data_IF_932438674468
#
_entry.id   IF_932438674468
#
_cell.length_a   1.000
_cell.length_b   1.000
_cell.length_c   1.000
_cell.angle_alpha   90.00
_cell.angle_beta   90.00
_cell.angle_gamma   90.00
#
_symmetry.space_group_name_H-M   'P 1'
#
loop_
_entity.id
_entity.type
_entity.pdbx_description
1 polymer ?
#
# COMPACT_ATOMS: atom_id res chain seq x y z
N UNK A 1 12.10 41.20 14.82
CA UNK A 1 11.65 40.17 14.10
C UNK A 1 12.12 39.34 13.54
N UNK A 2 12.27 37.98 14.46
CA UNK A 2 13.96 37.09 14.21
C UNK A 2 13.90 36.02 12.85
N UNK A 3 15.20 36.27 12.24
CA UNK A 3 15.38 35.89 10.93
C UNK A 3 15.06 34.20 10.62
N UNK A 4 14.89 33.34 11.83
CA UNK A 4 14.59 32.18 11.62
C UNK A 4 13.41 32.18 11.68
N UNK A 5 12.10 33.01 12.00
CA UNK A 5 10.34 32.67 11.41
C UNK A 5 10.51 32.91 10.22
N UNK A 6 12.02 33.99 9.62
CA UNK A 6 11.36 34.01 8.11
C UNK A 6 11.45 33.00 7.25
N UNK A 7 12.76 32.06 7.70
CA UNK A 7 12.94 30.80 7.11
C UNK A 7 11.99 29.80 7.04
N UNK A 8 11.29 29.84 7.86
CA UNK A 8 10.19 28.82 7.99
C UNK A 8 8.77 29.40 7.56
N UNK A 9 8.63 30.23 7.00
CA UNK A 9 7.71 30.67 6.37
C UNK A 9 7.68 30.82 4.45
N UNK A 10 8.92 30.85 4.47
CA UNK A 10 9.50 30.40 3.04
C UNK A 10 9.76 28.90 2.77
N UNK A 11 10.08 28.04 3.98
CA UNK A 11 10.27 26.59 3.50
C UNK A 11 8.54 26.30 3.37
N UNK A 12 7.66 26.73 3.96
CA UNK A 12 6.01 26.08 4.36
C UNK A 12 5.34 26.81 2.74
N UNK A 13 5.58 27.75 2.22
CA UNK A 13 5.42 28.19 1.20
C UNK A 13 5.95 27.08 0.01
N UNK A 14 7.08 27.45 -0.03
CA UNK A 14 7.65 26.15 -1.06
C UNK A 14 6.81 24.85 -0.64
N UNK A 15 6.45 23.99 0.37
CA UNK A 15 6.21 22.96 0.50
C UNK A 15 4.63 22.90 0.28
N UNK A 16 3.43 24.33 0.33
CA UNK A 16 2.10 24.07 0.20
C UNK A 16 2.44 23.69 -1.36
N UNK A 17 3.47 24.87 -2.65
CA UNK A 17 3.42 25.07 -3.36
C UNK A 17 3.60 23.42 -4.25
N UNK A 18 4.11 22.76 -3.26
CA UNK A 18 4.94 21.47 -4.11
C UNK A 18 3.70 20.18 -3.68
N UNK A 19 3.21 20.35 -2.86
CA UNK A 19 1.88 19.81 -2.39
C UNK A 19 0.46 19.71 -2.49
N UNK A 20 0.05 21.17 -2.93
CA UNK A 20 -1.12 21.13 -3.42
C UNK A 20 -1.68 21.07 -4.70
N UNK A 21 -0.82 20.61 -6.05
CA UNK A 21 -0.73 20.05 -6.73
C UNK A 21 -1.69 18.63 -7.19
N UNK A 22 -0.47 17.76 -6.09
CA UNK A 22 -0.62 16.39 -5.82
C UNK A 22 -2.40 16.49 -5.12
N UNK A 23 -2.14 17.24 -4.21
CA UNK A 23 -3.57 16.82 -3.23
C UNK A 23 -5.25 17.22 -4.56
N UNK A 24 -4.70 17.73 -5.49
CA UNK A 24 -5.91 18.07 -6.94
C UNK A 24 -5.68 16.81 -7.09
N UNK A 25 -4.66 16.37 -7.84
CA UNK A 25 -4.36 15.30 -8.68
C UNK A 25 -5.07 14.11 -8.07
N UNK A 26 -5.24 14.00 -6.59
CA UNK A 26 -5.62 12.68 -5.93
C UNK A 26 -7.08 12.85 -5.57
N UNK A 27 -7.68 13.74 -5.54
CA UNK A 27 -9.10 14.07 -5.62
C UNK A 27 -10.06 13.70 -6.71
N UNK A 28 -9.03 13.73 -7.95
CA UNK A 28 -9.24 14.06 -9.57
C UNK A 28 -9.47 12.32 -9.45
N UNK A 29 -8.45 11.64 -9.19
CA UNK A 29 -8.45 10.10 -9.40
C UNK A 29 -8.91 9.50 -8.32
N UNK A 30 -9.28 9.97 -7.47
CA UNK A 30 -10.64 9.00 -6.20
C UNK A 30 -12.24 9.44 -6.94
N UNK A 31 -12.47 10.08 -7.39
CA UNK A 31 -13.85 10.68 -7.99
C UNK A 31 -14.21 9.99 -9.54
N UNK A 32 -12.95 9.68 -10.28
CA UNK A 32 -13.05 8.83 -11.65
C UNK A 32 -13.07 7.33 -10.80
N UNK A 33 -14.56 6.93 -10.99
CA UNK A 33 -14.67 5.51 -10.86
C UNK A 33 -14.29 5.09 -12.08
N UNK A 34 -13.06 3.56 -12.14
CA UNK A 34 -12.19 3.40 -13.27
C UNK A 34 -13.55 3.20 -14.40
N UNK A 35 -13.24 3.54 -15.19
CA UNK A 35 -14.05 3.05 -16.86
C UNK A 35 -13.30 1.95 -16.76
N UNK A 36 -13.32 0.68 -16.56
CA UNK A 36 -12.36 -0.69 -17.19
C UNK A 36 -12.86 -0.38 -18.34
N UNK A 37 -12.52 0.51 -19.37
CA UNK A 37 -12.21 -0.07 -20.85
C UNK A 37 -11.11 -1.29 -21.21
N UNK A 38 -11.90 -2.34 -21.67
CA UNK A 38 -11.81 -3.66 -21.81
C UNK A 38 -10.64 -4.34 -21.81
N UNK A 39 -9.49 -3.58 -22.78
CA UNK A 39 -8.69 -4.41 -23.54
C UNK A 39 -7.11 -4.28 -22.69
N UNK A 40 -7.19 -3.94 -21.73
CA UNK A 40 -6.16 -4.47 -20.76
C UNK A 40 -6.46 -5.05 -19.63
N UNK A 41 -7.61 -6.02 -19.28
CA UNK A 41 -7.94 -6.70 -18.47
C UNK A 41 -7.31 -8.02 -18.45
N UNK A 42 -6.48 -8.44 -19.72
CA UNK A 42 -5.99 -10.05 -19.68
C UNK A 42 -4.86 -10.01 -19.16
N UNK A 43 -4.08 -8.95 -18.36
CA UNK A 43 -2.47 -8.62 -18.24
C UNK A 43 -2.16 -9.08 -16.68
N UNK A 44 -3.55 -8.21 -15.82
CA UNK A 44 -3.55 -8.14 -14.42
C UNK A 44 -4.37 -8.86 -13.74
N UNK A 45 -4.79 -9.34 -13.97
CA UNK A 45 -5.88 -10.71 -13.31
C UNK A 45 -5.15 -12.32 -14.04
N UNK A 46 -4.06 -12.41 -13.58
CA UNK A 46 -3.62 -14.16 -13.41
C UNK A 46 -2.13 -14.04 -12.75
N UNK A 47 -2.37 -13.70 -11.34
CA UNK A 47 -1.46 -13.96 -10.13
C UNK A 47 -2.56 -13.96 -9.12
N UNK A 48 -3.22 -14.66 -9.15
CA UNK A 48 -3.90 -15.15 -8.41
C UNK A 48 -3.40 -16.35 -7.64
N UNK A 49 -2.82 -15.96 -6.29
CA UNK A 49 -2.06 -17.21 -5.67
C UNK A 49 -2.62 -18.33 -5.92
N UNK A 50 -1.72 -19.38 -6.35
CA UNK A 50 -1.63 -20.75 -6.33
C UNK A 50 -2.72 -21.36 -5.29
N UNK A 51 -2.28 -20.61 -4.49
CA UNK A 51 -2.99 -21.42 -2.45
C UNK A 51 -4.43 -20.69 -2.67
N UNK A 52 -5.29 -22.31 -2.67
CA UNK A 52 -6.30 -21.85 -2.31
C UNK A 52 -6.46 -21.61 -1.01
N UNK A 53 -6.94 -20.52 -0.34
CA UNK A 53 -7.12 -20.02 1.32
C UNK A 53 -5.33 -19.87 1.74
N UNK A 54 -4.91 -18.95 1.78
CA UNK A 54 -3.29 -18.85 3.45
C UNK A 54 -4.19 -19.52 4.37
N UNK A 55 -3.43 -19.87 4.78
CA UNK A 55 -3.70 -20.32 6.84
C UNK A 55 -2.92 -19.82 7.45
N UNK A 56 -3.65 -19.00 8.28
CA UNK A 56 -2.61 -17.82 9.30
C UNK A 56 -2.20 -18.93 10.40
N UNK A 57 -0.62 -18.23 10.94
CA UNK A 57 -0.32 -19.08 12.15
C UNK A 57 -1.04 -18.87 13.30
N UNK A 58 -1.29 -19.92 14.04
CA UNK A 58 -2.37 -19.35 16.05
C UNK A 58 -1.15 -18.61 16.56
N UNK A 59 0.00 -18.67 16.76
CA UNK A 59 1.22 -18.03 17.59
C UNK A 59 0.79 -16.55 16.86
N UNK A 60 1.09 -16.18 15.66
CA UNK A 60 1.84 -15.30 15.00
C UNK A 60 0.85 -14.46 13.99
N UNK A 61 -0.10 -14.78 13.72
CA UNK A 61 -0.92 -14.51 12.57
C UNK A 61 -0.65 -14.30 11.10
N UNK A 62 0.70 -14.98 11.01
CA UNK A 62 1.69 -14.91 9.88
C UNK A 62 0.90 -16.26 8.92
N UNK A 63 0.37 -15.32 8.18
CA UNK A 63 -0.14 -16.39 6.28
C UNK A 63 0.60 -17.14 5.79
N UNK A 64 0.14 -18.67 5.82
CA UNK A 64 1.68 -19.38 5.00
C UNK A 64 0.45 -20.14 3.87
N UNK A 65 1.49 -20.70 3.16
CA UNK A 65 0.79 -21.11 1.79
C UNK A 65 0.04 -22.44 1.95
N UNK A 66 -0.09 -23.39 2.85
CA UNK A 66 -0.35 -24.45 3.60
C UNK A 66 -0.62 -24.94 5.18
N UNK A 67 -1.22 -25.99 5.89
CA UNK A 67 -0.61 -26.37 7.03
C UNK A 67 0.60 -27.02 6.89
N UNK A 68 0.82 -27.29 6.10
CA UNK A 68 2.67 -27.86 6.62
C UNK A 68 3.47 -26.65 6.45
N UNK A 69 3.19 -25.78 6.06
CA UNK A 69 4.10 -24.08 6.20
C UNK A 69 3.77 -23.39 7.59
N UNK A 70 2.43 -23.69 8.37
CA UNK A 70 2.18 -23.38 9.46
C UNK A 70 3.01 -24.49 10.24
N UNK A 71 3.25 -25.81 10.73
CA UNK A 71 3.64 -26.63 11.06
C UNK A 71 5.14 -26.15 11.15
N UNK A 72 5.68 -26.27 10.17
CA UNK A 72 6.90 -25.70 9.95
C UNK A 72 7.78 -24.38 10.54
N UNK A 73 6.77 -23.69 10.40
CA UNK A 73 6.97 -22.18 10.66
C UNK A 73 6.98 -21.85 12.41
N UNK A 74 5.91 -22.58 12.95
CA UNK A 74 5.90 -22.93 14.43
C UNK A 74 6.91 -23.32 14.68
N UNK A 75 7.24 -24.66 14.16
CA UNK A 75 8.71 -25.65 14.98
C UNK A 75 9.96 -24.90 14.57
N UNK A 76 10.17 -23.57 14.12
CA UNK A 76 11.77 -22.77 13.89
C UNK A 76 11.26 -21.80 14.41
N UNK A 77 9.61 -20.78 14.46
CA UNK A 77 9.70 -19.18 15.13
C UNK A 77 9.12 -19.83 16.47
N UNK A 78 8.39 -20.86 17.36
CA UNK A 78 8.08 -21.04 18.03
C UNK A 78 7.94 -22.14 19.12
N UNK A 79 9.37 -22.63 18.58
CA UNK A 79 9.42 -23.93 19.47
C UNK A 79 11.39 -23.92 19.97
#
# INVERSE_FOLDING_TARGET
MAPIQMMKKIVNQILKRLVQPFASLFSKIASEAPIASEEKQSAAKKFRSKHKNPIACPECGKLMKNERGVKQHIAKMHK
#
